data_IF_425578949018
#
_entry.id   IF_425578949018
#
_cell.length_a   1.000
_cell.length_b   1.000
_cell.length_c   1.000
_cell.angle_alpha   90.00
_cell.angle_beta   90.00
_cell.angle_gamma   90.00
#
_symmetry.space_group_name_H-M   'P 1'
#
loop_
_entity.id
_entity.type
_entity.pdbx_description
1 polymer ?
#
# COMPACT_ATOMS: atom_id res chain seq x y z
N UNK A 1 12.27 -9.94 25.49
CA UNK A 1 13.21 -10.40 24.36
C UNK A 1 12.31 -11.09 23.65
N UNK A 2 10.82 -11.59 23.61
CA UNK A 2 9.96 -12.09 22.30
C UNK A 2 10.00 -11.08 21.27
N UNK A 3 10.17 -9.86 21.88
CA UNK A 3 10.09 -8.92 20.75
C UNK A 3 11.05 -8.45 19.75
N UNK A 4 12.23 -8.29 20.24
CA UNK A 4 13.97 -8.23 19.64
C UNK A 4 13.55 -9.60 18.96
N UNK A 5 13.57 -10.79 19.52
CA UNK A 5 13.32 -12.05 18.63
C UNK A 5 12.66 -11.92 17.79
N UNK A 6 11.15 -11.61 17.57
CA UNK A 6 10.45 -11.67 16.34
C UNK A 6 11.32 -10.71 15.18
N UNK A 7 11.49 -9.29 15.66
CA UNK A 7 11.90 -8.51 14.56
C UNK A 7 12.96 -8.71 14.22
N UNK A 8 14.00 -9.29 14.75
CA UNK A 8 15.66 -9.71 13.92
C UNK A 8 14.79 -11.18 12.63
N UNK A 9 13.94 -12.11 13.30
CA UNK A 9 13.43 -13.06 12.12
C UNK A 9 12.96 -12.67 11.55
N UNK A 10 12.15 -11.09 11.21
CA UNK A 10 11.85 -10.64 10.06
C UNK A 10 12.90 -10.26 8.99
N UNK A 11 13.80 -10.28 9.59
CA UNK A 11 15.05 -9.31 9.05
C UNK A 11 15.71 -10.72 8.59
N UNK A 12 15.61 -11.58 8.89
CA UNK A 12 16.63 -12.88 8.57
C UNK A 12 17.70 -13.13 9.49
N UNK A 13 17.60 -12.34 10.82
CA UNK A 13 18.99 -12.72 11.52
C UNK A 13 18.54 -13.39 13.19
N UNK A 14 18.94 -13.85 13.89
CA UNK A 14 18.93 -14.62 14.85
C UNK A 14 19.77 -13.76 16.34
N UNK A 15 19.56 -14.41 17.49
CA UNK A 15 19.62 -13.37 18.97
C UNK A 15 20.60 -15.20 19.15
N UNK A 16 21.59 -15.38 19.80
CA UNK A 16 22.14 -15.69 20.80
C UNK A 16 22.06 -15.55 22.26
N UNK A 17 21.91 -16.13 23.34
CA UNK A 17 22.43 -15.40 24.86
C UNK A 17 22.82 -16.66 25.22
N UNK A 18 23.85 -15.63 26.16
CA UNK A 18 24.92 -17.02 26.92
C UNK A 18 25.50 -16.14 28.04
N UNK A 19 24.60 -16.95 29.57
CA UNK A 19 25.00 -16.26 30.54
C UNK A 19 25.41 -16.74 31.37
N UNK A 20 26.84 -16.68 32.17
CA UNK A 20 27.15 -17.07 33.21
C UNK A 20 27.33 -16.56 34.62
N UNK A 21 26.86 -16.96 35.68
CA UNK A 21 26.53 -16.99 36.80
C UNK A 21 27.68 -15.99 37.48
N UNK A 22 27.76 -14.53 37.78
CA UNK A 22 28.77 -14.09 38.51
C UNK A 22 30.25 -13.48 37.14
N UNK A 23 29.11 -13.88 36.11
CA UNK A 23 30.73 -13.34 34.66
C UNK A 23 29.77 -12.30 33.68
N UNK A 24 28.32 -12.12 34.26
CA UNK A 24 27.37 -11.87 33.54
C UNK A 24 26.67 -12.49 32.09
N UNK A 25 26.24 -11.60 30.89
CA UNK A 25 25.36 -12.34 29.87
C UNK A 25 25.64 -11.73 28.46
N UNK A 26 25.88 -12.65 27.81
CA UNK A 26 26.51 -12.18 26.77
C UNK A 26 25.59 -12.67 25.62
N UNK A 27 24.84 -11.12 24.66
CA UNK A 27 24.27 -11.30 23.62
C UNK A 27 24.48 -11.49 22.33
N UNK A 28 24.77 -12.56 21.38
CA UNK A 28 25.35 -12.63 20.28
C UNK A 28 23.87 -11.94 19.28
N UNK A 29 24.09 -11.25 18.16
CA UNK A 29 23.01 -10.69 17.43
C UNK A 29 23.77 -11.39 15.95
N UNK A 30 23.34 -12.00 15.10
CA UNK A 30 23.85 -11.86 13.64
C UNK A 30 22.60 -11.44 13.01
N UNK A 31 23.26 -10.98 11.81
CA UNK A 31 22.46 -9.97 11.09
C UNK A 31 22.84 -9.90 9.44
N UNK A 32 22.15 -10.38 8.59
CA UNK A 32 22.45 -10.93 7.34
C UNK A 32 23.06 -9.47 6.77
N UNK A 33 24.07 -9.38 5.99
CA UNK A 33 24.85 -8.22 5.15
C UNK A 33 24.11 -7.94 4.04
N UNK A 34 23.11 -9.00 3.37
CA UNK A 34 22.56 -8.34 2.35
C UNK A 34 20.87 -7.38 2.72
N UNK A 35 20.96 -6.25 2.27
CA UNK A 35 20.15 -5.43 2.01
C UNK A 35 19.15 -6.06 2.17
N UNK A 36 17.85 -5.82 2.03
CA UNK A 36 16.12 -6.55 1.17
C UNK A 36 15.94 -5.30 0.81
N UNK A 37 16.00 -5.77 -0.59
CA UNK A 37 15.69 -5.16 -1.88
C UNK A 37 14.62 -5.93 -1.91
N UNK A 38 13.57 -4.65 -1.91
CA UNK A 38 12.27 -4.92 -2.10
C UNK A 38 11.45 -4.22 -3.73
N UNK A 39 11.42 -4.94 -4.62
CA UNK A 39 10.44 -4.39 -5.65
C UNK A 39 9.26 -3.45 -5.46
N UNK A 40 9.34 -2.34 -5.76
CA UNK A 40 8.03 -1.36 -5.30
C UNK A 40 7.44 -0.37 -6.88
N UNK A 41 6.33 0.02 -6.84
CA UNK A 41 5.44 0.72 -7.79
C UNK A 41 5.78 1.90 -7.03
N UNK A 42 6.20 2.68 -7.54
CA UNK A 42 6.09 4.52 -7.59
C UNK A 42 5.10 5.14 -7.55
N UNK A 43 4.21 5.97 -6.75
CA UNK A 43 2.95 6.76 -6.87
C UNK A 43 3.15 7.77 -6.26
N UNK A 44 2.28 9.12 -7.39
CA UNK A 44 3.05 10.61 -6.57
C UNK A 44 1.49 10.89 -6.49
N UNK A 45 0.93 11.27 -5.22
CA UNK A 45 -0.15 11.74 -4.91
C UNK A 45 -0.04 13.58 -4.16
N UNK A 46 -0.11 14.97 -4.05
CA UNK A 46 0.35 15.91 -4.17
C UNK A 46 1.62 16.67 -3.89
N UNK A 47 2.16 15.87 -4.68
CA UNK A 47 3.77 16.24 -5.17
C UNK A 47 4.50 15.40 -4.09
N UNK A 48 3.99 14.60 -3.73
CA UNK A 48 4.75 13.16 -2.41
C UNK A 48 4.77 12.09 -3.43
N UNK A 49 5.72 11.43 -2.69
CA UNK A 49 6.10 10.00 -3.27
C UNK A 49 5.83 9.14 -2.69
N UNK A 50 5.01 7.35 -3.10
CA UNK A 50 4.58 6.49 -2.50
C UNK A 50 5.49 5.54 -3.15
N UNK A 51 5.79 4.31 -1.92
CA UNK A 51 6.28 2.99 -2.62
C UNK A 51 5.25 2.26 -2.22
N UNK A 52 4.58 1.34 -3.03
CA UNK A 52 3.76 0.43 -3.07
C UNK A 52 4.47 -1.51 -3.54
N UNK A 53 4.78 -1.90 -2.56
CA UNK A 53 5.28 -3.07 -2.64
C UNK A 53 4.62 -4.46 -3.87
N UNK A 54 5.70 -4.51 -4.81
CA UNK A 54 4.64 -5.54 -6.20
C UNK A 54 4.36 -6.37 -5.37
N UNK A 55 4.61 -7.08 -4.21
CA UNK A 55 4.34 -8.20 -3.99
C UNK A 55 2.63 -7.76 -3.34
N UNK A 56 2.35 -6.90 -2.96
CA UNK A 56 0.26 -6.91 -2.81
C UNK A 56 0.13 -5.76 -3.73
N UNK A 57 1.02 -5.89 -4.89
CA UNK A 57 0.01 -5.25 -6.37
C UNK A 57 -0.19 -6.81 -7.07
N UNK A 58 -1.76 -6.21 -7.67
CA UNK A 58 -2.27 -7.19 -8.29
C UNK A 58 -2.38 -7.01 -9.54
N UNK A 59 -2.66 -5.89 -10.20
CA UNK A 59 -2.63 -5.41 -11.34
C UNK A 59 -2.58 -3.41 -11.44
N UNK A 60 -2.71 -2.82 -12.05
CA UNK A 60 -2.79 -1.78 -12.77
C UNK A 60 -4.02 -1.73 -13.82
N UNK A 61 -4.77 -1.25 -13.71
CA UNK A 61 -5.91 -0.79 -14.01
C UNK A 61 -6.20 0.93 -14.96
N UNK A 62 -6.43 0.91 -16.12
CA UNK A 62 -6.87 2.30 -16.57
C UNK A 62 -8.02 2.18 -17.16
N UNK A 63 -8.49 3.02 -17.07
CA UNK A 63 -10.47 3.52 -17.67
C UNK A 63 -10.03 4.36 -18.41
N UNK A 64 -10.52 4.68 -19.82
CA UNK A 64 -10.93 5.57 -20.43
C UNK A 64 -11.96 6.73 -20.17
N UNK A 65 -11.67 7.79 -20.22
CA UNK A 65 -12.77 8.94 -19.66
C UNK A 65 -13.94 8.52 -20.16
N UNK A 66 -14.01 8.30 -21.55
CA UNK A 66 -15.44 7.73 -21.82
C UNK A 66 -15.90 6.44 -21.28
N UNK A 67 -15.17 5.68 -20.27
CA UNK A 67 -15.83 4.87 -19.66
C UNK A 67 -15.71 4.51 -18.51
N UNK A 68 -15.15 5.87 -17.81
CA UNK A 68 -14.85 6.36 -16.15
C UNK A 68 -16.86 6.25 -15.61
N UNK A 69 -17.61 6.93 -16.23
CA UNK A 69 -18.68 7.03 -15.34
C UNK A 69 -20.07 5.83 -15.65
N UNK A 70 -19.26 5.23 -16.27
CA UNK A 70 -19.62 3.52 -16.33
C UNK A 70 -19.49 2.74 -15.80
N UNK A 71 -18.28 2.64 -15.07
CA UNK A 71 -17.25 1.44 -13.95
C UNK A 71 -17.58 2.27 -12.86
N UNK A 72 -18.19 3.53 -12.45
CA UNK A 72 -17.56 4.53 -11.17
C UNK A 72 -19.07 4.33 -10.60
N UNK A 73 -19.11 3.84 -9.15
CA UNK A 73 -20.18 3.94 -8.61
C UNK A 73 -20.16 4.52 -7.26
N UNK A 74 -20.78 5.21 -6.10
CA UNK A 74 -20.85 5.67 -5.31
C UNK A 74 -21.37 4.69 -4.10
N UNK A 75 -20.95 3.96 -3.28
CA UNK A 75 -21.90 3.56 -2.32
C UNK A 75 -21.72 4.29 -0.72
N UNK A 76 -22.79 3.64 0.32
CA UNK A 76 -22.67 4.10 1.26
C UNK A 76 -20.92 3.74 2.17
N UNK A 77 -20.59 3.33 1.85
CA UNK A 77 -18.73 2.88 1.90
C UNK A 77 -17.98 3.87 1.20
N UNK A 78 -18.10 4.30 0.20
CA UNK A 78 -17.61 4.91 -0.65
C UNK A 78 -17.40 4.90 -1.63
N UNK A 79 -16.24 5.27 -2.53
CA UNK A 79 -16.25 5.06 -4.35
C UNK A 79 -15.80 4.13 -4.15
N UNK A 80 -16.77 3.22 -5.50
CA UNK A 80 -16.16 1.83 -6.20
C UNK A 80 -15.87 1.75 -7.19
N UNK A 81 -15.13 0.96 -8.20
CA UNK A 81 -15.13 0.60 -9.34
C UNK A 81 -15.57 -0.46 -9.81
N UNK A 82 -16.21 -0.98 -10.90
CA UNK A 82 -16.77 -2.07 -11.20
C UNK A 82 -16.20 -2.55 -11.93
N UNK A 83 -15.13 -3.39 -11.87
CA UNK A 83 -14.45 -4.42 -12.47
C UNK A 83 -14.62 -5.88 -12.62
N UNK A 84 -14.86 -6.69 -14.07
CA UNK A 84 -15.24 -7.45 -14.23
C UNK A 84 -15.98 -8.22 -13.92
N UNK A 85 -17.34 -7.47 -13.58
CA UNK A 85 -18.77 -7.27 -12.74
C UNK A 85 -18.57 -7.82 -11.01
N UNK A 86 -17.81 -7.25 -10.74
CA UNK A 86 -17.20 -6.95 -9.36
C UNK A 86 -17.10 -6.03 -8.40
N UNK A 87 -17.65 -4.88 -7.77
CA UNK A 87 -17.02 -3.80 -7.03
C UNK A 87 -16.12 -3.63 -6.52
N UNK A 88 -15.02 -2.99 -6.85
CA UNK A 88 -13.68 -2.72 -6.48
C UNK A 88 -13.51 -1.32 -5.09
N UNK A 89 -14.07 -1.35 -4.40
CA UNK A 89 -13.24 0.08 -3.58
C UNK A 89 -12.16 0.17 -3.86
N UNK A 90 -12.70 2.42 -4.14
CA UNK A 90 -11.07 3.01 -4.17
C UNK A 90 -10.84 3.72 -3.81
N UNK A 91 -9.63 4.14 -3.12
CA UNK A 91 -8.93 4.56 -2.25
C UNK A 91 -8.12 6.24 -3.04
N UNK A 92 -8.49 6.89 -2.62
CA UNK A 92 -7.88 8.57 -3.46
C UNK A 92 -6.80 8.27 -2.08
N UNK A 93 -5.64 8.24 -2.61
CA UNK A 93 -4.49 8.45 -1.68
C UNK A 93 -4.36 10.15 -1.15
N UNK A 94 -3.95 11.02 -1.96
CA UNK A 94 -4.51 12.61 -1.64
C UNK A 94 -5.27 12.36 -0.41
N UNK A 95 -6.59 11.88 -0.59
CA UNK A 95 -7.63 12.14 0.29
C UNK A 95 -7.42 11.63 1.64
N UNK A 96 -6.62 10.35 1.61
CA UNK A 96 -6.59 9.54 2.80
C UNK A 96 -4.98 10.46 3.88
N UNK A 97 -4.15 10.73 2.81
CA UNK A 97 -3.33 11.39 3.29
C UNK A 97 -3.56 12.98 4.11
N UNK A 98 -4.23 13.64 3.29
CA UNK A 98 -4.83 15.34 3.62
C UNK A 98 -5.56 14.85 4.65
N UNK A 99 -6.77 14.13 5.17
CA UNK A 99 -7.71 14.25 5.97
C UNK A 99 -7.42 13.87 7.62
N UNK A 100 -6.00 13.02 7.81
CA UNK A 100 -6.23 12.40 9.07
C UNK A 100 -7.22 11.20 9.37
N UNK A 101 -8.58 11.68 9.04
CA UNK A 101 -9.63 11.28 9.58
C UNK A 101 -11.14 11.63 9.03
N UNK A 102 -11.30 12.59 8.11
CA UNK A 102 -12.39 13.02 7.50
C UNK A 102 -13.01 12.11 6.46
N UNK A 103 -13.96 11.00 6.31
CA UNK A 103 -13.89 10.21 5.31
C UNK A 103 -14.91 11.06 4.68
N UNK A 104 -14.54 10.95 4.02
CA UNK A 104 -15.72 11.64 2.33
C UNK A 104 -16.91 11.05 2.25
N UNK A 105 -18.31 11.01 2.95
CA UNK A 105 -19.33 10.57 3.01
C UNK A 105 -20.22 10.93 1.71
N UNK A 106 -19.90 12.23 1.01
CA UNK A 106 -20.42 12.20 -0.53
C UNK A 106 -19.83 12.20 -1.49
N UNK A 107 -20.29 12.25 -2.71
CA UNK A 107 -19.53 12.45 -3.70
C UNK A 107 -19.14 14.24 -3.72
N UNK A 108 -18.01 14.42 -3.73
CA UNK A 108 -17.59 16.07 -4.42
C UNK A 108 -18.59 15.99 -5.69
N UNK A 109 -18.85 17.02 -5.79
CA UNK A 109 -19.98 18.21 -6.35
C UNK A 109 -18.99 18.64 -7.94
N UNK A 110 -17.52 18.54 -8.31
CA UNK A 110 -16.73 18.53 -9.13
C UNK A 110 -15.91 17.26 -9.48
N UNK A 111 -16.41 15.55 -9.35
CA UNK A 111 -15.90 15.12 -9.90
C UNK A 111 -16.05 14.72 -11.11
N UNK A 112 -15.32 15.39 -12.17
CA UNK A 112 -15.39 15.01 -13.89
C UNK A 112 -15.30 13.56 -13.54
N UNK A 113 -16.69 13.10 -13.67
CA UNK A 113 -16.98 11.37 -13.99
C UNK A 113 -15.94 11.11 -15.69
N UNK A 114 -15.50 12.26 -16.10
CA UNK A 114 -15.23 12.38 -17.47
C UNK A 114 -13.46 12.22 -17.99
N UNK A 115 -12.82 12.33 -16.39
CA UNK A 115 -11.36 12.06 -16.60
C UNK A 115 -11.44 10.42 -16.51
N UNK A 116 -9.79 10.34 -17.37
CA UNK A 116 -9.17 8.92 -17.30
C UNK A 116 -8.99 8.54 -15.80
N UNK A 117 -8.99 7.36 -15.98
CA UNK A 117 -8.30 6.85 -14.14
C UNK A 117 -7.45 5.89 -14.02
N UNK A 118 -6.48 5.57 -13.56
CA UNK A 118 -5.37 5.03 -13.42
C UNK A 118 -5.10 4.18 -12.06
N UNK A 119 -5.42 3.42 -11.48
CA UNK A 119 -5.59 3.01 -10.03
C UNK A 119 -4.72 1.50 -10.25
N UNK A 120 -4.15 1.44 -8.77
CA UNK A 120 -2.88 -0.03 -8.78
C UNK A 120 -4.17 -0.99 -7.66
N UNK A 121 -5.29 -2.28 -8.47
CA UNK A 121 -5.27 -2.95 -7.64
C UNK A 121 -4.16 -3.70 -6.89
N UNK A 122 -4.67 -3.33 -5.01
CA UNK A 122 -3.65 -4.17 -4.02
C UNK A 122 -4.59 -4.67 -3.36
N UNK A 123 -3.78 -5.94 -2.67
CA UNK A 123 -4.37 -6.69 -1.50
C UNK A 123 -4.15 -6.99 -0.37
N UNK A 124 -4.69 -6.30 0.94
CA UNK A 124 -4.45 -6.65 2.58
C UNK A 124 -4.84 -6.96 3.25
N UNK A 125 -4.50 -8.26 3.34
CA UNK A 125 -4.87 -9.60 3.78
C UNK A 125 -6.05 -10.37 2.72
N UNK A 126 -7.17 -10.10 3.61
CA UNK A 126 -8.54 -10.73 2.70
C UNK A 126 -9.30 -9.69 1.45
N UNK A 127 -8.61 -8.60 1.67
CA UNK A 127 -9.45 -7.51 1.18
C UNK A 127 -8.47 -6.90 -0.38
N UNK A 128 -9.46 -6.62 -0.95
CA UNK A 128 -8.83 -5.63 -2.14
C UNK A 128 -9.23 -4.70 -2.44
N UNK A 129 -8.69 -3.59 -2.59
CA UNK A 129 -8.85 -2.13 -2.69
C UNK A 129 -7.67 -1.78 -3.81
N UNK A 130 -8.56 -0.49 -4.80
CA UNK A 130 -7.85 0.57 -5.73
C UNK A 130 -7.17 1.40 -5.05
N UNK A 131 -6.25 1.75 -5.10
CA UNK A 131 -4.93 2.94 -5.08
C UNK A 131 -5.15 3.95 -6.03
N UNK A 132 -5.92 5.25 -6.02
CA UNK A 132 -5.40 6.66 -7.19
C UNK A 132 -4.59 7.02 -6.50
N UNK A 133 -3.90 7.35 -7.23
CA UNK A 133 -2.99 8.65 -6.79
C UNK A 133 -2.68 9.57 -8.04
N UNK A 134 -2.33 10.49 -8.47
CA UNK A 134 -2.07 11.66 -9.59
C UNK A 134 -1.26 10.81 -10.77
N UNK A 135 -0.29 10.11 -10.32
CA UNK A 135 0.74 9.58 -11.32
C UNK A 135 1.26 8.54 -11.05
N UNK A 136 1.14 7.42 -12.12
CA UNK A 136 2.34 6.19 -11.39
C UNK A 136 3.82 6.65 -11.91
N UNK A 137 4.69 6.79 -11.38
CA UNK A 137 5.95 6.76 -12.04
C UNK A 137 6.54 5.52 -12.77
N UNK A 138 7.48 4.72 -11.72
CA UNK A 138 8.05 3.72 -12.28
C UNK A 138 8.05 2.50 -11.54
N UNK A 139 8.33 1.30 -11.90
CA UNK A 139 8.71 0.15 -11.03
C UNK A 139 9.86 0.59 -10.44
N UNK A 140 10.34 0.73 -9.02
CA UNK A 140 12.05 0.69 -8.72
C UNK A 140 11.98 -0.28 -7.72
N UNK A 141 13.23 -0.21 -7.41
CA UNK A 141 13.60 -1.37 -6.17
C UNK A 141 14.55 -0.57 -4.98
N UNK A 142 14.00 -0.52 -3.83
CA UNK A 142 14.32 -0.03 -2.70
C UNK A 142 15.15 -0.97 -1.43
#
# INVERSE_FOLDING_TARGET
MDVVKTNLARIGGSIDIDSHLGQGTTFTLRLPLTLAIIPTLLVSAHGDRYAIPQKDLEELVYIDAEQTHLRMEWTNEGEMCRLRGRLLPLVRLADVLRAGHQQRTAPPAEHPSTLPLLFAVVRAGSRRFGIVGDHILTSEEI
#
